data_IF_058330669872
#
_entry.id   IF_058330669872
#
_cell.length_a   1.000
_cell.length_b   1.000
_cell.length_c   1.000
_cell.angle_alpha   90.00
_cell.angle_beta   90.00
_cell.angle_gamma   90.00
#
_symmetry.space_group_name_H-M   'P 1'
#
loop_
_entity.id
_entity.type
_entity.pdbx_description
1 polymer ?
#
# COMPACT_ATOMS: atom_id res chain seq x y z
N UNK A 1 5.29 24.56 -21.58
CA UNK A 1 6.52 24.32 -21.07
C UNK A 1 4.89 23.47 -19.87
N UNK A 2 6.17 22.41 -19.07
CA UNK A 2 5.49 21.89 -18.13
C UNK A 2 4.87 22.61 -17.00
N UNK A 3 3.35 22.22 -16.49
CA UNK A 3 3.36 22.86 -15.55
C UNK A 3 2.97 22.27 -14.32
N UNK A 4 3.43 23.29 -12.70
CA UNK A 4 2.73 22.26 -11.97
C UNK A 4 1.39 22.27 -11.21
N UNK A 5 0.38 21.46 -11.13
CA UNK A 5 -1.03 21.14 -10.62
C UNK A 5 -0.87 21.11 -9.19
N UNK A 6 -1.94 21.55 -8.54
CA UNK A 6 -2.44 20.69 -7.46
C UNK A 6 -3.63 20.67 -6.84
N UNK A 7 -4.22 19.36 -6.51
CA UNK A 7 -5.35 18.44 -6.08
C UNK A 7 -5.57 18.23 -4.30
N UNK A 8 -6.12 18.91 -3.88
CA UNK A 8 -6.68 18.71 -3.04
C UNK A 8 -7.38 17.28 -1.98
N UNK A 9 -7.28 17.46 -0.63
CA UNK A 9 -7.89 15.82 0.23
C UNK A 9 -9.62 16.00 -0.07
N UNK A 10 -9.82 16.99 -0.45
CA UNK A 10 -11.05 17.13 -0.79
C UNK A 10 -11.89 16.46 -1.92
N UNK A 11 -11.06 16.72 -2.94
CA UNK A 11 -11.21 15.90 -4.61
C UNK A 11 -11.39 14.46 -4.36
N UNK A 12 -12.10 14.23 -3.68
CA UNK A 12 -12.02 12.67 -3.60
C UNK A 12 -13.39 12.01 -4.28
N UNK A 13 -13.54 10.71 -4.64
CA UNK A 13 -14.25 9.49 -4.69
C UNK A 13 -14.24 8.40 -3.77
N UNK A 14 -14.92 7.68 -4.12
CA UNK A 14 -14.67 6.11 -3.47
C UNK A 14 -14.86 4.80 -4.47
N UNK A 15 -15.28 4.97 -5.55
CA UNK A 15 -14.85 3.72 -6.74
C UNK A 15 -14.14 3.99 -7.98
N UNK A 16 -13.84 3.02 -8.59
CA UNK A 16 -13.87 3.07 -10.38
C UNK A 16 -15.01 3.69 -11.14
N UNK A 17 -14.63 4.78 -11.69
CA UNK A 17 -16.68 4.78 -12.29
C UNK A 17 -15.49 5.86 -13.58
N UNK A 18 -16.27 5.04 -14.53
CA UNK A 18 -15.30 6.31 -15.74
C UNK A 18 -16.41 7.42 -16.07
N UNK A 19 -17.63 7.18 -15.71
CA UNK A 19 -18.78 8.76 -15.75
C UNK A 19 -18.26 9.72 -15.02
N UNK A 20 -17.16 9.48 -13.97
CA UNK A 20 -16.78 10.79 -12.84
C UNK A 20 -16.01 11.62 -13.88
N UNK A 21 -16.83 13.01 -13.37
CA UNK A 21 -16.09 13.82 -13.85
C UNK A 21 -14.62 13.80 -13.52
N UNK A 22 -13.51 14.85 -14.44
CA UNK A 22 -12.43 15.25 -13.94
C UNK A 22 -12.24 15.98 -13.08
N UNK A 23 -11.20 15.76 -11.77
CA UNK A 23 -11.32 17.29 -11.11
C UNK A 23 -10.34 18.07 -11.17
N UNK A 24 -9.09 18.20 -12.56
CA UNK A 24 -8.44 18.57 -13.12
C UNK A 24 -8.14 17.89 -14.80
N UNK A 25 -7.15 18.55 -15.18
CA UNK A 25 -6.84 18.25 -16.40
C UNK A 25 -5.94 18.62 -16.99
N UNK A 26 -4.37 18.10 -17.35
CA UNK A 26 -3.36 17.88 -17.91
C UNK A 26 -2.60 17.60 -19.02
N UNK A 27 -1.60 18.61 -19.29
CA UNK A 27 -1.01 18.02 -20.35
C UNK A 27 0.12 16.85 -19.85
N UNK A 28 0.60 15.73 -20.79
CA UNK A 28 1.78 14.88 -20.81
C UNK A 28 2.91 15.65 -20.49
N UNK A 29 3.72 15.40 -19.68
CA UNK A 29 4.84 15.81 -18.97
C UNK A 29 4.46 16.87 -17.65
N UNK A 30 3.15 17.64 -17.42
CA UNK A 30 2.96 17.81 -16.43
C UNK A 30 2.94 16.97 -15.05
N UNK A 31 3.27 17.98 -14.14
CA UNK A 31 3.43 17.73 -12.39
C UNK A 31 2.08 17.80 -11.49
N UNK A 32 2.02 17.09 -10.96
CA UNK A 32 0.79 17.31 -9.82
C UNK A 32 1.01 17.09 -8.28
N UNK A 33 1.04 17.61 -7.40
CA UNK A 33 0.83 17.76 -5.98
C UNK A 33 -0.29 17.00 -5.58
N UNK A 34 -0.84 16.07 -5.16
CA UNK A 34 -1.74 15.69 -4.54
C UNK A 34 -1.69 15.49 -2.76
N UNK A 35 -3.40 15.89 -2.56
CA UNK A 35 -2.67 15.84 -1.32
C UNK A 35 -4.17 14.77 -1.03
N UNK A 36 -3.70 13.46 -0.04
CA UNK A 36 -4.85 12.33 -0.07
C UNK A 36 -4.91 11.67 1.23
N UNK A 37 -5.88 11.39 1.36
CA UNK A 37 -6.63 10.84 3.11
C UNK A 37 -6.01 9.53 2.98
N UNK A 38 -5.92 8.67 4.52
CA UNK A 38 -5.73 7.63 4.76
C UNK A 38 -6.75 6.72 4.46
N UNK A 39 -6.65 5.40 4.06
CA UNK A 39 -7.61 4.34 3.85
C UNK A 39 -8.73 4.35 4.74
N UNK A 40 -8.64 4.86 5.85
CA UNK A 40 -10.10 4.99 6.59
C UNK A 40 -11.20 6.40 6.66
N UNK A 41 -10.37 7.36 5.78
CA UNK A 41 -10.53 8.52 5.23
C UNK A 41 -10.84 9.40 6.59
N UNK A 42 -9.55 9.37 7.25
CA UNK A 42 -9.81 10.52 8.35
C UNK A 42 -10.60 9.73 9.96
N UNK A 43 -10.98 8.80 9.57
CA UNK A 43 -11.65 8.07 10.43
C UNK A 43 -10.99 8.29 11.96
N UNK A 44 -9.46 7.73 11.69
CA UNK A 44 -8.76 7.47 13.15
C UNK A 44 -7.85 8.80 13.71
N UNK A 45 -7.55 8.82 14.72
CA UNK A 45 -6.59 9.79 15.74
C UNK A 45 -5.53 9.08 16.15
N UNK A 46 -4.84 10.05 16.56
CA UNK A 46 -3.56 9.86 18.16
C UNK A 46 -4.66 9.53 18.74
N UNK A 47 -5.70 9.56 19.50
CA UNK A 47 -6.32 9.16 20.58
C UNK A 47 -7.33 7.63 20.49
N UNK A 48 -7.86 7.39 18.78
CA UNK A 48 -8.04 6.46 18.56
C UNK A 48 -7.88 4.87 19.61
N UNK A 49 -8.69 4.13 19.92
CA UNK A 49 -7.96 2.40 20.40
C UNK A 49 -8.46 1.14 19.55
N UNK A 50 -8.50 0.29 20.29
CA UNK A 50 -8.77 -1.11 19.46
C UNK A 50 -10.58 -0.99 19.29
N UNK A 51 -11.58 -0.48 20.39
CA UNK A 51 -12.66 -0.45 20.65
C UNK A 51 -13.33 0.69 19.04
N UNK A 52 -12.49 1.43 18.15
CA UNK A 52 -13.05 1.78 17.23
C UNK A 52 -12.79 1.41 15.93
N UNK A 53 -11.96 0.09 15.70
CA UNK A 53 -11.90 -0.57 15.02
C UNK A 53 -13.34 -1.03 14.08
N UNK A 54 -13.64 -1.27 15.20
CA UNK A 54 -15.64 -2.17 14.87
C UNK A 54 -16.23 -0.81 14.56
N UNK A 55 -16.26 0.28 15.12
CA UNK A 55 -16.90 1.27 14.97
C UNK A 55 -16.80 1.99 13.88
N UNK A 56 -15.97 1.93 13.04
CA UNK A 56 -15.53 2.09 11.79
C UNK A 56 -17.20 2.26 10.67
N UNK A 57 -18.14 1.30 10.97
CA UNK A 57 -19.20 0.73 9.92
C UNK A 57 -18.15 0.09 8.30
N UNK A 58 -19.20 -0.15 7.79
CA UNK A 58 -18.96 -0.55 6.10
C UNK A 58 -17.43 0.53 5.43
N UNK A 59 -16.88 -0.19 5.07
CA UNK A 59 -16.05 -0.07 4.06
C UNK A 59 -16.62 0.48 2.83
N UNK A 60 -16.05 1.73 2.47
CA UNK A 60 -17.14 2.50 1.49
C UNK A 60 -16.13 2.74 -0.19
N UNK A 61 -14.75 2.24 0.33
CA UNK A 61 -14.32 2.34 -0.55
C UNK A 61 -13.08 3.34 -0.04
N UNK A 62 -11.73 3.09 -0.59
CA UNK A 62 -10.85 4.29 -0.50
C UNK A 62 -11.07 4.97 -0.93
N UNK A 63 -10.49 6.34 -0.16
CA UNK A 63 -10.74 7.65 -0.71
C UNK A 63 -9.94 8.11 -1.86
N UNK A 64 -9.86 8.15 -3.24
CA UNK A 64 -9.21 8.69 -3.96
C UNK A 64 -9.09 9.99 -4.48
N UNK A 65 -8.22 10.61 -4.35
CA UNK A 65 -7.75 11.83 -4.72
C UNK A 65 -7.43 11.73 -6.62
N UNK A 66 -9.02 13.00 -7.08
CA UNK A 66 -8.76 12.85 -8.28
C UNK A 66 -10.52 12.67 -9.11
N UNK A 67 -11.10 12.15 -10.48
CA UNK A 67 -9.98 11.74 -11.35
C UNK A 67 -9.18 13.12 -12.42
N UNK A 68 -7.46 12.54 -12.40
CA UNK A 68 -7.28 13.50 -13.49
C UNK A 68 -7.42 13.08 -14.82
N UNK A 69 -7.54 13.83 -15.83
CA UNK A 69 -8.12 13.58 -16.78
C UNK A 69 -6.07 14.11 -18.12
N UNK A 70 -5.91 13.23 -18.41
CA UNK A 70 -4.62 13.82 -18.93
C UNK A 70 -4.57 13.64 -20.64
N UNK A 71 -4.65 14.94 -21.41
CA UNK A 71 -5.04 15.28 -22.75
C UNK A 71 -4.17 14.50 -23.61
N UNK A 72 -5.32 14.09 -24.72
CA UNK A 72 -4.80 13.05 -25.23
C UNK A 72 -4.46 12.24 -25.02
N UNK A 73 -4.46 11.18 -23.57
CA UNK A 73 -4.94 9.87 -23.79
C UNK A 73 -6.20 9.12 -24.44
N UNK A 74 -5.83 8.19 -24.62
CA UNK A 74 -6.99 7.27 -25.27
C UNK A 74 -6.17 5.71 -25.30
N UNK A 75 -7.71 4.70 -25.73
CA UNK A 75 -7.82 3.42 -25.08
C UNK A 75 -6.26 2.88 -26.25
N UNK A 76 -5.54 2.14 -25.13
CA UNK A 76 -4.37 1.10 -25.98
C UNK A 76 -2.89 1.89 -25.95
N UNK A 77 -3.10 3.32 -25.29
CA UNK A 77 -2.23 3.77 -24.61
C UNK A 77 -1.32 3.53 -23.50
N UNK A 78 -0.19 3.86 -22.93
CA UNK A 78 0.32 3.55 -21.71
C UNK A 78 0.21 4.89 -21.07
N UNK A 79 -0.24 4.90 -19.48
CA UNK A 79 0.37 6.56 -18.81
C UNK A 79 1.92 6.33 -18.13
N UNK A 80 2.44 6.87 -18.26
CA UNK A 80 3.85 6.71 -17.20
C UNK A 80 3.45 7.74 -16.14
N UNK A 81 4.25 7.25 -15.08
CA UNK A 81 3.50 7.76 -13.51
C UNK A 81 4.95 7.74 -12.58
N UNK A 82 5.63 8.98 -12.65
CA UNK A 82 6.91 8.74 -12.01
C UNK A 82 6.66 9.52 -10.57
N UNK A 83 6.84 8.69 -9.76
CA UNK A 83 6.89 9.07 -7.95
C UNK A 83 7.92 10.21 -7.61
N UNK A 84 7.72 11.60 -7.67
CA UNK A 84 9.11 12.32 -7.47
C UNK A 84 8.95 12.74 -5.88
N UNK A 85 8.11 13.03 -5.22
CA UNK A 85 8.14 12.87 -3.71
C UNK A 85 6.86 12.41 -3.23
N UNK A 86 6.78 11.81 -1.90
CA UNK A 86 6.28 11.44 -1.29
C UNK A 86 6.62 11.73 0.57
N UNK A 87 5.24 12.43 1.17
CA UNK A 87 5.64 12.60 2.61
C UNK A 87 4.61 12.48 3.37
N UNK A 88 4.07 12.01 5.06
CA UNK A 88 3.43 12.12 5.61
C UNK A 88 2.85 13.41 5.73
N UNK A 89 1.68 13.27 5.85
CA UNK A 89 0.66 14.41 5.92
C UNK A 89 0.22 15.15 7.50
N UNK A 90 0.45 14.00 8.29
CA UNK A 90 0.42 13.84 9.37
C UNK A 90 1.40 13.09 9.96
N UNK A 91 1.58 13.31 11.81
CA UNK A 91 3.07 13.12 12.22
C UNK A 91 2.48 11.85 12.96
N UNK A 92 1.33 11.51 12.34
CA UNK A 92 0.65 9.54 12.83
C UNK A 92 0.28 9.23 11.98
N UNK A 93 0.53 7.39 11.55
CA UNK A 93 -0.07 6.49 11.41
C UNK A 93 -0.72 5.63 12.29
N UNK A 94 -1.69 4.77 11.49
CA UNK A 94 -2.28 3.31 12.33
C UNK A 94 -1.83 1.92 11.20
N UNK A 95 -2.12 1.05 11.56
CA UNK A 95 -2.36 -0.15 11.47
C UNK A 95 -3.44 -1.32 12.40
N UNK A 96 -4.54 -1.42 11.46
CA UNK A 96 -5.53 -2.18 12.45
C UNK A 96 -5.68 -3.87 12.04
N UNK A 97 -5.82 -4.79 13.18
CA UNK A 97 -6.01 -5.72 13.04
C UNK A 97 -7.80 -5.99 13.13
N UNK A 98 -8.35 -6.30 11.92
CA UNK A 98 -9.71 -6.48 11.54
C UNK A 98 -9.98 -7.99 12.05
N UNK A 99 -10.69 -8.20 12.98
CA UNK A 99 -11.49 -10.01 12.84
C UNK A 99 -12.05 -10.13 11.41
N UNK A 100 -11.53 -11.32 10.98
CA UNK A 100 -12.06 -12.11 9.29
C UNK A 100 -11.38 -11.26 8.12
N UNK A 101 -9.62 -10.64 8.67
CA UNK A 101 -9.34 -9.84 7.34
C UNK A 101 -8.23 -9.77 7.53
N UNK A 102 -7.62 -10.16 6.79
CA UNK A 102 -5.93 -10.38 6.72
C UNK A 102 -5.62 -11.82 6.40
N UNK A 103 -4.39 -12.29 6.05
CA UNK A 103 -3.68 -13.25 5.84
C UNK A 103 -4.57 -14.33 6.56
N UNK A 104 -4.50 -14.35 7.90
CA UNK A 104 -4.89 -15.48 9.38
C UNK A 104 -6.04 -15.23 9.51
N UNK A 105 -6.95 -16.07 9.94
CA UNK A 105 -8.00 -16.46 9.96
C UNK A 105 -8.59 -15.83 11.23
N UNK A 106 -9.98 -15.14 11.66
CA UNK A 106 -10.76 -14.67 12.15
C UNK A 106 -10.38 -15.48 13.74
N UNK A 107 -10.14 -16.81 14.02
CA UNK A 107 -9.62 -18.07 15.03
C UNK A 107 -8.28 -17.61 15.50
N UNK A 108 -7.35 -16.75 14.93
CA UNK A 108 -6.26 -16.70 15.52
C UNK A 108 -6.33 -14.93 15.93
N UNK A 109 -7.36 -14.26 15.59
CA UNK A 109 -7.22 -12.65 15.91
C UNK A 109 -8.65 -12.30 16.32
N UNK A 110 -9.23 -12.82 17.22
CA UNK A 110 -10.77 -13.02 17.04
C UNK A 110 -11.57 -11.35 17.57
N UNK A 111 -10.74 -10.80 18.36
CA UNK A 111 -11.00 -9.23 18.48
C UNK A 111 -9.57 -8.29 17.53
N UNK A 112 -10.28 -6.82 17.60
CA UNK A 112 -10.01 -6.04 17.10
C UNK A 112 -8.38 -5.54 17.86
N UNK A 113 -7.77 -4.90 17.22
CA UNK A 113 -6.31 -3.98 17.34
C UNK A 113 -6.10 -2.91 17.17
N UNK A 114 -5.24 -2.14 17.57
CA UNK A 114 -5.58 -0.86 16.83
C UNK A 114 -4.02 -0.50 17.17
N UNK A 115 -3.09 -0.11 16.60
CA UNK A 115 -1.63 0.43 16.81
C UNK A 115 -1.59 1.53 16.02
N UNK A 116 -1.12 3.02 16.87
CA UNK A 116 -1.18 4.02 16.30
C UNK A 116 0.92 4.37 16.10
N UNK A 117 0.73 4.45 14.79
CA UNK A 117 2.24 4.29 14.62
C UNK A 117 2.79 6.43 15.04
N UNK A 118 3.79 6.23 15.72
CA UNK A 118 4.58 8.01 15.42
C UNK A 118 5.69 8.08 13.96
N UNK A 119 4.92 9.48 13.59
CA UNK A 119 5.66 9.22 12.06
C UNK A 119 5.94 10.65 12.13
N UNK A 120 6.29 11.22 12.61
CA UNK A 120 6.86 12.74 13.30
C UNK A 120 8.10 13.17 12.48
N UNK A 121 9.30 12.39 12.60
CA UNK A 121 10.33 12.65 12.22
C UNK A 121 10.95 12.34 10.61
N UNK A 122 9.71 11.92 10.14
CA UNK A 122 9.55 11.61 8.58
C UNK A 122 10.84 10.23 8.04
N UNK A 123 11.01 9.58 9.22
CA UNK A 123 12.37 9.01 9.01
C UNK A 123 11.67 7.28 9.64
N UNK A 124 11.12 7.25 10.38
CA UNK A 124 10.41 5.52 10.80
C UNK A 124 9.04 6.09 11.38
N UNK A 125 8.33 4.94 11.29
CA UNK A 125 7.41 4.63 12.09
C UNK A 125 7.94 4.18 13.44
N UNK A 126 7.33 4.82 14.45
CA UNK A 126 7.42 4.40 15.88
C UNK A 126 6.07 3.70 16.32
N UNK A 127 6.37 2.33 17.38
CA UNK A 127 5.57 2.01 18.20
C UNK A 127 6.38 1.89 19.19
N UNK A 128 5.76 1.79 20.77
CA UNK A 128 6.66 1.72 21.98
C UNK A 128 7.65 0.04 21.57
N UNK A 129 8.63 -0.60 23.27
CA UNK A 129 9.07 -0.96 22.60
C UNK A 129 10.84 -1.15 22.36
N UNK A 130 11.07 0.41 21.52
CA UNK A 130 12.10 0.33 20.93
C UNK A 130 12.22 -0.19 19.32
N UNK A 131 10.68 -0.48 18.99
CA UNK A 131 10.51 -0.45 17.47
C UNK A 131 10.24 0.47 16.74
N UNK A 132 11.30 0.52 15.21
CA UNK A 132 11.16 1.86 14.90
C UNK A 132 11.35 0.93 13.56
N UNK A 133 10.41 1.06 12.69
CA UNK A 133 10.01 0.56 11.26
C UNK A 133 10.51 2.03 10.18
N UNK A 134 11.47 1.12 9.50
CA UNK A 134 12.40 2.64 8.22
C UNK A 134 11.20 2.70 7.48
N UNK A 135 10.50 4.42 7.09
CA UNK A 135 9.84 4.65 6.43
C UNK A 135 10.21 4.68 4.52
N UNK A 136 9.42 3.76 4.04
CA UNK A 136 9.93 3.85 2.84
C UNK A 136 8.28 4.18 2.15
N UNK A 137 7.79 5.25 2.48
CA UNK A 137 6.26 5.79 1.61
C UNK A 137 5.85 5.49 0.11
N UNK A 138 5.33 4.74 -0.12
CA UNK A 138 4.48 4.70 -1.50
C UNK A 138 2.89 4.96 -1.31
N UNK A 139 2.29 5.26 -2.33
CA UNK A 139 0.92 4.90 -2.72
C UNK A 139 0.33 3.28 -2.69
N UNK A 140 -0.87 3.34 -1.84
CA UNK A 140 -0.98 1.58 -1.81
C UNK A 140 -2.21 1.92 -3.33
N UNK A 141 -3.00 2.38 -3.80
CA UNK A 141 -3.53 2.81 -4.42
C UNK A 141 -3.20 4.08 -5.19
N UNK A 142 -3.07 3.07 -7.09
CA UNK A 142 -2.93 4.37 -8.37
C UNK A 142 -3.47 3.70 -9.06
N UNK A 143 -4.23 3.99 -10.02
CA UNK A 143 -4.99 3.35 -11.14
C UNK A 143 -5.75 4.45 -12.26
N UNK A 144 -6.54 3.96 -12.98
CA UNK A 144 -6.86 4.65 -14.41
C UNK A 144 -8.43 4.12 -14.06
N UNK A 145 -9.18 5.00 -15.16
CA UNK A 145 -10.20 4.51 -15.37
C UNK A 145 -10.66 3.11 -15.89
N UNK A 146 -11.63 2.29 -15.55
CA UNK A 146 -11.92 1.33 -15.94
C UNK A 146 -12.68 1.33 -17.58
N UNK A 147 -12.82 0.60 -18.21
CA UNK A 147 -13.77 0.66 -19.53
C UNK A 147 -14.87 0.12 -19.21
N UNK A 148 -15.24 -1.01 -18.16
CA UNK A 148 -16.67 -1.53 -17.84
C UNK A 148 -17.10 -0.18 -17.32
N UNK A 149 -18.74 0.17 -17.20
CA UNK A 149 -19.43 1.12 -17.27
C UNK A 149 -19.62 0.81 -15.67
N UNK A 150 -20.30 1.95 -14.60
CA UNK A 150 -20.52 2.02 -13.63
C UNK A 150 -19.60 1.90 -12.13
N UNK A 151 -20.05 2.17 -11.26
CA UNK A 151 -19.00 1.76 -9.69
C UNK A 151 -18.51 0.65 -9.64
N UNK A 152 -17.09 0.63 -9.30
CA UNK A 152 -16.31 -0.66 -9.12
C UNK A 152 -15.75 -0.44 -7.80
N UNK A 153 -15.71 -1.67 -7.01
CA UNK A 153 -15.17 -1.33 -5.79
C UNK A 153 -13.73 -1.31 -5.83
N UNK A 154 -13.11 -0.40 -4.83
CA UNK A 154 -11.36 -0.34 -4.82
C UNK A 154 -11.17 -1.02 -4.12
N UNK A 155 -11.27 -1.76 -3.57
CA UNK A 155 -10.57 -3.06 -2.65
C UNK A 155 -10.18 -3.79 -3.50
N UNK A 156 -10.20 -4.63 -4.64
CA UNK A 156 -9.03 -5.59 -5.17
C UNK A 156 -8.76 -4.34 -6.16
N UNK A 157 -7.12 -5.16 -6.36
CA UNK A 157 -6.17 -4.87 -7.23
C UNK A 157 -6.98 -5.27 -8.75
N UNK A 158 -6.83 -4.84 -9.66
CA UNK A 158 -7.61 -4.72 -10.99
C UNK A 158 -6.41 -4.63 -12.62
N UNK A 159 -6.56 -4.84 -13.56
CA UNK A 159 -6.10 -4.28 -14.90
C UNK A 159 -6.18 -2.95 -15.34
N UNK A 160 -6.64 -2.35 -14.36
CA UNK A 160 -6.28 -0.71 -14.58
C UNK A 160 -5.32 -0.20 -13.58
N UNK A 161 -4.38 -0.58 -12.81
CA UNK A 161 -4.27 -0.96 -11.52
C UNK A 161 -5.21 -0.99 -10.02
N UNK A 162 -5.09 -0.13 -9.46
CA UNK A 162 -6.12 0.14 -8.58
C UNK A 162 -5.14 -0.31 -6.84
N UNK A 163 -5.95 -1.10 -5.92
CA UNK A 163 -5.30 -1.45 -4.73
C UNK A 163 -3.63 -2.29 -5.07
N UNK A 164 -3.08 -1.94 -5.34
CA UNK A 164 -1.44 -2.72 -6.05
C UNK A 164 -1.20 -3.04 -4.50
N UNK A 165 -0.49 -2.33 -3.25
CA UNK A 165 0.28 -1.90 -2.30
C UNK A 165 1.17 -3.00 -2.75
N UNK A 166 1.55 -2.44 -3.83
CA UNK A 166 2.93 -2.15 -3.84
C UNK A 166 4.23 -1.66 -3.65
N UNK A 167 4.98 -1.70 -2.20
CA UNK A 167 5.73 -1.10 -1.69
C UNK A 167 7.05 -0.67 -2.06
N UNK A 168 7.25 -1.03 -3.26
CA UNK A 168 8.12 -0.62 -4.34
C UNK A 168 7.91 0.67 -5.60
N UNK A 169 6.79 1.04 -5.30
CA UNK A 169 6.48 2.00 -5.96
C UNK A 169 6.83 3.72 -4.98
N UNK A 170 7.83 3.72 -4.60
CA UNK A 170 8.49 4.95 -3.12
C UNK A 170 9.03 6.01 -4.35
N UNK A 171 9.35 6.84 -3.57
CA UNK A 171 10.10 7.85 -4.71
C UNK A 171 11.28 7.53 -5.78
N UNK A 172 10.78 7.79 -6.80
CA UNK A 172 12.38 7.71 -7.89
C UNK A 172 11.80 6.07 -8.83
N UNK A 173 10.60 5.90 -8.10
CA UNK A 173 10.26 4.63 -9.20
C UNK A 173 9.57 5.48 -10.11
N UNK A 174 9.08 4.25 -11.37
CA UNK A 174 7.79 4.35 -12.38
C UNK A 174 6.79 3.31 -12.67
N UNK A 175 5.87 3.95 -12.76
CA UNK A 175 4.56 3.57 -13.23
C UNK A 175 4.20 3.47 -14.22
N UNK A 176 3.77 2.37 -14.93
CA UNK A 176 3.18 2.06 -16.56
C UNK A 176 1.79 1.52 -16.21
N UNK A 177 0.44 2.59 -16.37
CA UNK A 177 -0.69 1.81 -16.43
C UNK A 177 -1.23 1.95 -17.64
N UNK A 178 -2.46 0.83 -17.66
CA UNK A 178 -2.80 1.03 -19.19
C UNK A 178 -3.73 1.81 -19.11
N UNK A 179 -4.31 2.92 -20.40
CA UNK A 179 -5.30 3.21 -20.49
C UNK A 179 -6.28 2.79 -21.05
N UNK A 180 -7.55 2.69 -20.34
CA UNK A 180 -9.02 1.70 -21.01
C UNK A 180 -9.60 2.88 -21.70
N UNK A 181 -9.42 4.02 -21.09
CA UNK A 181 -10.77 5.17 -21.29
C UNK A 181 -9.79 5.92 -21.90
N UNK A 182 -11.24 7.84 -22.58
CA UNK A 182 -10.14 8.72 -23.19
C UNK A 182 -9.86 9.32 -22.10
N UNK A 183 -9.03 10.06 -21.74
CA UNK A 183 -8.10 10.92 -20.88
C UNK A 183 -7.58 10.42 -19.62
N UNK A 184 -7.57 8.49 -20.01
CA UNK A 184 -6.48 7.81 -18.83
C UNK A 184 -7.61 7.71 -17.07
N UNK A 185 -8.40 9.04 -16.90
CA UNK A 185 -8.46 9.56 -15.62
C UNK A 185 -7.56 8.66 -14.39
N UNK A 186 -6.74 9.19 -14.35
CA UNK A 186 -5.75 9.18 -13.12
C UNK A 186 -6.35 9.33 -11.85
N UNK A 187 -7.02 8.28 -10.82
CA UNK A 187 -7.05 8.45 -9.38
C UNK A 187 -5.66 8.13 -8.48
N UNK A 188 -5.93 8.39 -7.42
CA UNK A 188 -4.60 8.33 -6.04
C UNK A 188 -5.05 7.97 -5.16
N UNK A 189 -4.54 7.14 -3.75
CA UNK A 189 -5.07 7.10 -2.49
C UNK A 189 -4.60 6.41 -1.52
N UNK A 190 -4.82 6.04 -0.88
CA UNK A 190 -3.87 5.25 0.25
C UNK A 190 -2.59 4.80 0.90
N UNK A 191 -2.19 6.08 0.93
CA UNK A 191 -0.96 6.43 1.69
C UNK A 191 -0.61 5.45 2.52
N UNK A 192 0.99 4.77 2.33
CA UNK A 192 1.27 3.83 2.68
C UNK A 192 2.74 4.70 3.90
N UNK A 193 3.10 4.45 4.84
CA UNK A 193 4.34 5.08 5.42
C UNK A 193 5.46 3.63 5.08
N UNK A 194 5.14 2.80 5.54
CA UNK A 194 6.19 1.41 5.62
C UNK A 194 4.61 0.04 5.16
N UNK A 195 4.96 -1.24 4.74
CA UNK A 195 4.84 -2.43 4.52
C UNK A 195 5.34 -3.29 4.45
N UNK A 196 5.52 -4.86 4.80
CA UNK A 196 6.02 -5.90 4.30
C UNK A 196 5.83 -6.34 3.05
N UNK A 197 6.08 -6.71 2.62
CA UNK A 197 5.58 -8.07 1.27
C UNK A 197 4.57 -8.70 1.32
N UNK A 198 3.08 -8.79 1.15
CA UNK A 198 1.73 -9.16 1.39
C UNK A 198 0.87 -8.87 2.46
N UNK A 199 1.53 -7.67 2.97
CA UNK A 199 0.54 -6.95 4.20
C UNK A 199 -0.09 -7.65 4.58
N UNK A 200 0.19 -8.39 5.71
CA UNK A 200 -0.62 -9.98 6.13
C UNK A 200 -1.66 -9.60 7.45
N UNK A 201 -1.73 -8.12 7.77
CA UNK A 201 -2.57 -8.13 8.43
C UNK A 201 -3.66 -7.21 7.43
N UNK A 202 -3.83 -6.87 6.53
CA UNK A 202 -4.71 -6.00 5.71
C UNK A 202 -4.56 -4.58 5.50
N UNK A 203 -3.30 -4.28 6.79
CA UNK A 203 -2.77 -2.89 6.81
C UNK A 203 -1.92 -2.52 6.72
N UNK A 204 -1.05 -1.70 5.98
CA UNK A 204 -0.28 -1.24 5.88
C UNK A 204 0.34 -0.09 7.49
N UNK A 205 1.56 0.90 7.73
CA UNK A 205 1.74 1.73 8.47
C UNK A 205 0.32 3.15 7.84
N UNK A 206 -0.87 3.02 7.79
CA UNK A 206 -1.65 3.65 7.10
C UNK A 206 -1.81 5.63 7.58
N UNK A 207 -1.64 6.15 6.41
CA UNK A 207 -1.22 7.22 6.38
C UNK A 207 -2.22 8.55 5.55
N UNK A 208 -2.79 9.79 5.71
CA UNK A 208 -2.66 10.89 4.79
C UNK A 208 -1.14 10.97 4.46
N UNK A 209 -0.72 11.38 2.97
CA UNK A 209 0.18 11.96 2.42
C UNK A 209 0.26 12.90 1.53
N UNK A 210 0.82 13.68 1.22
CA UNK A 210 1.67 14.54 0.32
C UNK A 210 1.88 13.71 -0.52
N UNK A 211 1.90 14.17 -2.04
CA UNK A 211 2.44 12.90 -3.04
C UNK A 211 2.30 13.84 -4.63
N UNK A 212 4.11 13.87 -4.83
CA UNK A 212 3.74 14.54 -6.09
C UNK A 212 4.58 13.82 -7.39
N UNK A 213 3.69 13.87 -8.60
CA UNK A 213 3.64 12.85 -9.62
C UNK A 213 3.71 13.60 -11.11
N UNK A 214 4.69 13.26 -11.36
CA UNK A 214 4.54 13.91 -13.03
C UNK A 214 4.39 12.38 -14.02
N UNK A 215 3.92 12.99 -14.78
CA UNK A 215 2.57 12.35 -15.86
C UNK A 215 3.16 12.47 -17.26
N UNK A 216 3.40 11.59 -18.22
CA UNK A 216 3.98 11.21 -19.44
C UNK A 216 2.85 10.22 -19.89
N UNK A 217 3.18 10.15 -21.56
CA UNK A 217 2.12 8.71 -22.59
C UNK A 217 3.27 8.58 -23.52
N UNK A 218 3.12 6.52 -23.28
CA UNK A 218 3.68 6.49 -24.17
C UNK A 218 2.57 6.10 -25.70
N UNK A 219 2.39 6.66 -26.31
CA UNK A 219 1.07 6.06 -27.66
C UNK A 219 1.24 4.99 -28.51
N UNK A 220 0.03 4.18 -28.58
CA UNK A 220 0.26 3.33 -29.27
C UNK A 220 1.00 2.10 -28.49
N UNK A 221 0.98 1.86 -27.39
CA UNK A 221 1.49 1.02 -26.79
C UNK A 221 0.84 0.39 -25.34
N UNK A 222 0.64 -0.78 -25.74
CA UNK A 222 -0.68 -1.22 -24.79
C UNK A 222 0.22 -2.19 -24.33
N UNK A 223 -0.41 -1.84 -22.91
CA UNK A 223 0.18 -2.99 -22.32
C UNK A 223 -1.06 -3.59 -21.37
N UNK A 224 -0.98 -5.00 -20.58
CA UNK A 224 -2.36 -5.35 -20.27
C UNK A 224 -2.39 -5.84 -18.35
N UNK A 225 -1.36 -5.14 -18.07
CA UNK A 225 -1.46 -5.34 -16.35
C UNK A 225 -0.45 -4.17 -16.47
N UNK A 226 -0.39 -3.47 -14.80
CA UNK A 226 0.68 -2.36 -14.63
C UNK A 226 2.00 -3.02 -14.60
N UNK A 227 2.93 -2.47 -15.37
CA UNK A 227 4.39 -2.42 -14.79
C UNK A 227 4.62 -1.43 -14.33
N UNK A 228 6.24 -1.87 -13.32
CA UNK A 228 7.37 -0.63 -12.86
C UNK A 228 8.21 -1.27 -13.14
N UNK A 229 9.14 0.20 -12.90
CA UNK A 229 10.45 0.33 -12.75
C UNK A 229 10.59 0.81 -11.16
N UNK A 230 11.60 0.38 -10.87
CA UNK A 230 11.94 0.45 -9.19
C UNK A 230 12.97 1.43 -9.19
N UNK A 231 12.61 2.37 -8.13
CA UNK A 231 14.07 3.46 -7.78
C UNK A 231 15.30 2.48 -7.58
N UNK A 232 16.45 2.83 -7.82
CA UNK A 232 17.40 2.82 -7.60
C UNK A 232 18.13 2.76 -5.88
N UNK A 233 16.95 4.00 -5.50
CA UNK A 233 16.59 4.28 -4.14
C UNK A 233 16.09 3.38 -2.58
N UNK A 234 15.21 2.66 -3.91
CA UNK A 234 14.32 1.85 -3.06
C UNK A 234 15.54 0.59 -2.10
N UNK A 235 15.06 0.94 -0.66
CA UNK A 235 15.34 0.37 0.28
C UNK A 235 15.51 -1.47 0.23
N UNK A 236 16.32 -2.45 -0.30
CA UNK A 236 16.39 -3.55 -0.54
C UNK A 236 16.50 -3.45 1.25
N UNK A 237 16.01 -4.71 1.81
CA UNK A 237 16.16 -5.13 3.23
C UNK A 237 17.42 -5.16 3.62
N UNK A 238 18.37 -3.96 3.88
CA UNK A 238 19.93 -4.73 4.01
C UNK A 238 20.09 -4.90 5.27
N UNK A 239 20.73 -6.12 5.66
CA UNK A 239 21.17 -6.32 6.74
C UNK A 239 20.63 -7.63 7.35
N UNK A 240 20.84 -7.65 8.72
CA UNK A 240 20.04 -9.53 9.07
C UNK A 240 18.92 -9.24 8.90
N UNK A 241 18.33 -10.88 8.57
CA UNK A 241 17.03 -10.71 8.69
C UNK A 241 16.77 -12.35 9.64
N UNK A 242 16.40 -11.85 10.59
CA UNK A 242 15.18 -13.16 11.22
C UNK A 242 14.37 -14.26 10.27
N UNK A 243 14.62 -15.14 9.54
CA UNK A 243 14.36 -16.04 8.64
C UNK A 243 13.03 -17.01 9.18
N UNK A 244 11.88 -16.75 9.07
CA UNK A 244 10.48 -18.30 9.35
C UNK A 244 10.23 -18.70 7.86
N UNK A 245 10.02 -20.31 7.68
CA UNK A 245 9.51 -20.73 6.96
C UNK A 245 8.84 -22.31 6.86
N UNK A 246 8.22 -21.93 5.97
CA UNK A 246 6.81 -23.03 5.93
C UNK A 246 7.01 -23.76 4.59
N UNK A 247 6.33 -25.18 4.32
CA UNK A 247 6.30 -25.67 3.38
C UNK A 247 5.20 -26.72 3.12
N UNK A 248 4.47 -26.84 1.87
CA UNK A 248 3.35 -27.43 1.37
C UNK A 248 3.17 -27.45 -0.19
N UNK A 249 2.34 -27.94 -0.28
CA UNK A 249 1.43 -28.06 -1.31
C UNK A 249 0.33 -27.05 -1.95
N UNK A 250 -0.07 -26.06 -1.15
CA UNK A 250 -0.92 -24.43 -1.11
C UNK A 250 0.33 -23.52 -0.50
N UNK A 251 0.54 -22.80 -1.15
CA UNK A 251 1.15 -21.53 -0.98
C UNK A 251 0.56 -21.09 -0.09
N UNK A 252 -0.59 -20.54 0.04
CA UNK A 252 -1.55 -19.64 0.64
C UNK A 252 -1.48 -19.97 2.44
N UNK A 253 -2.14 -21.69 2.37
CA UNK A 253 -1.67 -22.21 3.57
C UNK A 253 -0.22 -22.17 4.12
N UNK A 254 1.04 -22.40 3.45
CA UNK A 254 2.48 -22.19 4.20
C UNK A 254 2.57 -20.84 3.89
N UNK A 255 1.79 -19.74 3.79
CA UNK A 255 1.94 -18.29 3.93
C UNK A 255 1.63 -18.37 5.49
N UNK A 256 0.18 -18.57 5.43
CA UNK A 256 -0.11 -18.49 6.76
C UNK A 256 0.59 -18.72 8.07
N UNK A 257 1.32 -20.32 7.77
CA UNK A 257 2.25 -21.05 8.46
C UNK A 257 3.21 -19.97 9.08
N UNK A 258 4.08 -19.86 7.94
CA UNK A 258 5.29 -18.96 7.89
C UNK A 258 5.32 -17.82 8.60
N UNK A 259 4.03 -16.90 8.78
CA UNK A 259 3.86 -15.50 9.40
C UNK A 259 3.09 -16.46 11.15
N UNK A 260 3.00 -17.43 11.38
CA UNK A 260 2.47 -17.91 12.88
C UNK A 260 3.62 -18.05 13.44
N UNK A 261 4.50 -18.85 12.84
CA UNK A 261 6.08 -19.01 13.06
C UNK A 261 6.75 -17.65 13.34
N UNK A 262 6.69 -16.55 12.33
CA UNK A 262 7.11 -15.38 13.10
C UNK A 262 6.64 -14.63 14.03
N UNK A 263 5.33 -15.11 14.00
CA UNK A 263 4.47 -14.04 15.34
C UNK A 263 4.72 -14.73 16.59
N UNK A 264 5.45 -16.30 16.35
CA UNK A 264 5.64 -17.16 18.02
C UNK A 264 6.94 -16.66 17.97
N UNK A 265 8.11 -16.50 16.85
CA UNK A 265 9.46 -15.66 17.37
C UNK A 265 9.34 -14.42 18.05
N UNK A 266 8.55 -13.46 17.81
CA UNK A 266 8.60 -11.51 18.04
C UNK A 266 7.54 -12.22 19.09
N UNK A 267 7.30 -12.99 19.47
CA UNK A 267 6.51 -13.28 20.63
C UNK A 267 7.81 -13.73 22.16
N UNK A 268 8.31 -14.85 21.71
CA UNK A 268 9.32 -14.96 22.71
C UNK A 268 10.81 -14.20 22.89
N UNK A 269 10.97 -14.24 21.90
CA UNK A 269 12.40 -13.34 21.32
C UNK A 269 12.19 -11.62 21.97
N UNK A 270 10.98 -10.92 21.79
CA UNK A 270 10.61 -9.74 21.67
C UNK A 270 10.01 -9.21 23.37
N UNK A 271 9.16 -10.31 23.57
CA UNK A 271 8.47 -10.25 24.43
C UNK A 271 6.91 -9.00 24.21
N UNK A 272 6.72 -9.07 22.40
CA UNK A 272 5.12 -8.58 22.07
C UNK A 272 4.08 -9.04 22.51
N UNK A 273 2.99 -8.62 22.02
CA UNK A 273 1.91 -9.48 22.46
C UNK A 273 1.40 -9.83 21.12
N UNK A 274 0.71 -11.04 20.32
CA UNK A 274 0.30 -11.96 19.69
C UNK A 274 -0.03 -10.84 18.24
N UNK A 275 -0.76 -9.74 18.69
CA UNK A 275 -1.78 -8.96 18.02
C UNK A 275 -0.33 -7.81 17.47
N UNK A 276 0.62 -7.19 18.43
CA UNK A 276 1.73 -6.05 18.32
C UNK A 276 3.05 -7.42 16.96
N UNK A 277 2.96 -8.25 16.92
CA UNK A 277 3.69 -9.44 16.53
C UNK A 277 2.93 -9.61 15.09
N UNK A 278 2.06 -9.35 15.05
CA UNK A 278 0.96 -9.52 13.54
C UNK A 278 0.98 -8.22 13.17
N UNK A 279 1.22 -6.89 13.80
CA UNK A 279 1.01 -5.94 12.96
C UNK A 279 2.61 -5.37 12.44
N UNK A 280 3.77 -5.94 13.04
CA UNK A 280 4.87 -5.53 13.17
C UNK A 280 5.36 -6.65 11.83
N UNK A 281 4.55 -8.22 11.66
CA UNK A 281 4.64 -8.81 10.41
C UNK A 281 3.77 -8.24 8.90
N UNK A 282 3.03 -7.38 9.33
CA UNK A 282 2.64 -7.04 8.10
C UNK A 282 3.02 -5.56 7.48
N UNK A 283 3.97 -5.06 8.50
CA UNK A 283 4.75 -3.57 7.76
C UNK A 283 5.78 -3.54 8.06
N UNK A 284 6.62 -4.84 8.48
CA UNK A 284 8.13 -5.16 7.75
C UNK A 284 8.57 -6.90 7.76
N UNK A 285 7.91 -7.58 7.76
CA UNK A 285 7.62 -8.77 7.20
C UNK A 285 7.69 -8.69 6.35
N UNK A 286 8.89 -9.33 4.59
CA UNK A 286 8.69 -9.64 3.77
C UNK A 286 8.31 -11.00 3.35
N UNK A 287 7.18 -11.69 2.68
CA UNK A 287 6.56 -12.56 2.94
C UNK A 287 7.12 -13.16 1.45
N UNK A 288 7.98 -13.85 0.44
CA UNK A 288 8.83 -14.55 -0.80
C UNK A 288 8.41 -16.47 -0.95
N UNK A 289 8.19 -16.15 -2.02
CA UNK A 289 8.19 -18.27 -3.01
C UNK A 289 9.76 -18.18 -2.70
N UNK A 290 10.31 -19.03 -1.81
CA UNK A 290 11.76 -19.23 -1.91
C UNK A 290 11.93 -20.40 -3.16
N UNK A 291 10.86 -20.98 -2.86
CA UNK A 291 10.86 -22.69 -4.03
C UNK A 291 9.34 -22.71 -4.23
N UNK A 292 9.79 -23.22 -5.82
CA UNK A 292 8.01 -23.38 -6.37
C UNK A 292 7.89 -24.83 -7.40
N UNK A 293 9.15 -25.01 -7.59
CA UNK A 293 9.38 -26.36 -8.36
C UNK A 293 9.75 -27.81 -8.05
N UNK A 294 9.79 -28.11 -6.74
CA UNK A 294 9.72 -29.15 -6.42
C UNK A 294 8.98 -30.09 -5.72
N UNK A 295 7.93 -30.08 -6.64
CA UNK A 295 6.70 -30.66 -6.56
C UNK A 295 6.71 -32.33 -5.55
N UNK A 296 5.90 -32.41 -4.43
CA UNK A 296 4.44 -31.96 -4.17
C UNK A 296 4.32 -30.44 -3.25
N UNK A 297 5.94 -29.95 -2.48
CA UNK A 297 5.51 -29.24 -1.71
C UNK A 297 6.37 -27.66 -2.16
N UNK A 298 5.88 -26.83 -1.91
CA UNK A 298 6.54 -25.61 -2.10
C UNK A 298 6.80 -25.09 -0.57
N UNK A 299 8.11 -23.81 -1.13
CA UNK A 299 8.75 -22.83 0.36
C UNK A 299 8.59 -21.76 0.66
N UNK A 300 7.80 -20.80 1.57
CA UNK A 300 7.42 -20.21 1.85
C UNK A 300 8.54 -19.51 2.87
N UNK A 301 8.95 -18.46 2.95
CA UNK A 301 9.87 -17.67 3.67
C UNK A 301 9.14 -16.40 3.95
N UNK A 302 9.19 -15.91 5.41
CA UNK A 302 8.84 -14.81 6.22
C UNK A 302 10.39 -14.03 6.88
N UNK A 303 10.71 -13.09 5.83
CA UNK A 303 11.68 -12.65 6.92
C UNK A 303 11.73 -11.11 7.12
N UNK A 304 12.31 -11.28 8.64
CA UNK A 304 11.91 -9.56 9.62
C UNK A 304 13.26 -8.87 9.18
N UNK A 305 13.50 -7.77 9.17
CA UNK A 305 14.52 -7.17 9.36
C UNK A 305 15.12 -6.86 10.72
N UNK A 306 16.16 -7.31 11.27
CA UNK A 306 16.70 -7.46 12.49
C UNK A 306 16.50 -5.85 12.88
N UNK A 307 17.13 -5.10 11.99
CA UNK A 307 17.85 -3.39 12.26
C UNK A 307 16.19 -2.58 12.81
N UNK A 308 14.95 -2.90 12.92
CA UNK A 308 13.75 -2.14 13.02
C UNK A 308 13.70 -2.33 14.41
N UNK A 309 14.95 -3.01 15.57
CA UNK A 309 14.98 -3.18 16.68
C UNK A 309 16.34 -2.26 17.33
N UNK A 310 16.85 -1.84 16.18
CA UNK A 310 18.05 -0.98 16.52
C UNK A 310 17.41 0.04 17.49
N UNK A 311 17.44 0.19 18.57
CA UNK A 311 17.33 1.27 19.72
C UNK A 311 17.09 0.78 20.93
N UNK A 312 17.33 -0.46 21.76
CA UNK A 312 17.33 -1.32 22.81
C UNK A 312 18.65 -1.01 23.49
#
# INVERSE_FOLDING_TARGET
MAATHRLAADQVHYEWNNALEPRLEIDPGDTVAFDTRDAADGYYSKDSTHADVLGRGPFRGHPLTGPVRVRGAAPGDTLVVEVLEMEPAADFGWTAIRPGRGLLPEADFPKPHLQIWDVSDHAYARMGRGIAVPLGCFPGVMGTGLDEAGGHSTMPPRKNGGNMDIKHLTVGSTLYLPVWVDGALFSIGDGHGAQGDGEVCVTAVEMAAHVTLRFALQRGRPIPEPRLRTSPMARRSDGTCFVTTAHGPDLFASSQQAIRYMIDHLVEERGLSREQAYIVSSVAVDLSISEIVDAPNWIVSASLPESIFAGG
#
